data_IF_581965385817
#
_entry.id   IF_581965385817
#
_cell.length_a   1.000
_cell.length_b   1.000
_cell.length_c   1.000
_cell.angle_alpha   90.00
_cell.angle_beta   90.00
_cell.angle_gamma   90.00
#
_symmetry.space_group_name_H-M   'P 1'
#
loop_
_entity.id
_entity.type
_entity.pdbx_description
1 polymer ?
#
# COMPACT_ATOMS: atom_id res chain seq x y z
N UNK A 1 22.90 -69.83 39.11
CA UNK A 1 23.24 -68.32 37.74
C UNK A 1 24.56 -68.90 37.20
N UNK A 2 24.55 -69.10 35.96
CA UNK A 2 25.92 -68.97 35.74
C UNK A 2 26.59 -67.65 35.65
N UNK A 3 28.04 -68.20 35.22
CA UNK A 3 28.96 -66.87 34.85
C UNK A 3 28.31 -66.41 33.34
N UNK A 4 27.69 -67.08 32.56
CA UNK A 4 27.50 -67.23 31.18
C UNK A 4 26.24 -65.90 30.96
N UNK A 5 25.69 -66.28 32.10
CA UNK A 5 24.27 -65.23 32.33
C UNK A 5 24.55 -64.34 32.87
N UNK A 6 25.05 -64.14 33.64
CA UNK A 6 26.28 -62.61 33.91
C UNK A 6 26.90 -61.77 33.16
N UNK A 7 27.27 -62.55 32.09
CA UNK A 7 28.16 -61.73 30.90
C UNK A 7 26.87 -61.11 29.79
N UNK A 8 25.87 -61.96 29.22
CA UNK A 8 25.17 -61.55 28.83
C UNK A 8 24.00 -60.25 29.27
N UNK A 9 23.93 -60.79 30.22
CA UNK A 9 23.40 -59.09 30.98
C UNK A 9 23.89 -58.17 31.28
N UNK A 10 25.27 -58.24 31.52
CA UNK A 10 26.14 -57.02 31.32
C UNK A 10 26.34 -56.14 29.93
N UNK A 11 26.42 -57.37 28.68
CA UNK A 11 26.28 -56.66 27.42
C UNK A 11 24.95 -56.55 27.02
N UNK A 12 23.67 -56.67 27.57
CA UNK A 12 22.60 -55.99 27.24
C UNK A 12 22.27 -54.92 28.13
N UNK A 13 22.91 -54.30 28.93
CA UNK A 13 22.75 -52.85 29.76
C UNK A 13 24.13 -52.12 28.94
N UNK A 14 24.67 -52.43 28.75
CA UNK A 14 25.85 -51.66 27.75
C UNK A 14 25.51 -50.99 26.58
N UNK A 15 25.01 -52.32 25.71
CA UNK A 15 24.21 -52.10 24.48
C UNK A 15 22.81 -50.91 24.31
N UNK A 16 21.97 -50.92 25.56
CA UNK A 16 21.20 -50.02 25.64
C UNK A 16 21.34 -48.76 26.00
N UNK A 17 22.41 -48.68 26.96
CA UNK A 17 23.05 -47.28 26.93
C UNK A 17 23.19 -46.53 25.95
N UNK A 18 23.74 -46.97 24.64
CA UNK A 18 24.74 -46.86 23.73
C UNK A 18 23.22 -46.25 22.45
N UNK A 19 21.85 -46.86 23.00
CA UNK A 19 21.18 -46.43 21.99
C UNK A 19 20.38 -45.27 22.71
N UNK A 20 20.09 -44.58 23.83
CA UNK A 20 19.92 -43.37 24.77
C UNK A 20 20.22 -41.91 24.03
N UNK A 21 21.71 -41.91 23.63
CA UNK A 21 22.27 -40.82 22.64
C UNK A 21 21.61 -40.97 20.96
N UNK A 22 20.99 -42.07 20.37
CA UNK A 22 20.22 -41.92 19.41
C UNK A 22 18.27 -42.23 19.47
N UNK A 23 18.30 -41.97 20.95
CA UNK A 23 16.76 -41.28 21.00
C UNK A 23 16.98 -39.98 21.08
N UNK A 24 17.98 -38.92 21.69
CA UNK A 24 17.97 -37.96 21.57
C UNK A 24 18.69 -37.04 20.80
N UNK A 25 19.01 -37.96 19.44
CA UNK A 25 18.91 -36.95 18.30
C UNK A 25 17.80 -36.32 17.62
N UNK A 26 17.25 -35.40 17.95
CA UNK A 26 15.97 -34.85 17.52
C UNK A 26 16.16 -33.93 16.37
N UNK A 27 17.70 -33.88 15.55
CA UNK A 27 18.20 -33.70 14.29
C UNK A 27 17.50 -34.08 13.06
N UNK A 28 17.45 -34.77 13.09
CA UNK A 28 16.63 -35.74 11.86
C UNK A 28 15.46 -37.29 12.55
N UNK A 29 14.53 -36.42 11.91
CA UNK A 29 12.90 -37.64 11.74
C UNK A 29 12.76 -37.52 13.16
N UNK A 30 12.13 -35.99 13.47
CA UNK A 30 10.83 -36.06 14.43
C UNK A 30 9.62 -36.55 14.04
N UNK A 31 9.15 -37.64 14.74
CA UNK A 31 7.71 -38.05 14.48
C UNK A 31 6.56 -37.46 14.34
N UNK A 32 6.82 -36.36 14.91
CA UNK A 32 6.33 -34.70 14.58
C UNK A 32 6.09 -34.29 13.10
N UNK A 33 7.21 -34.96 12.54
CA UNK A 33 7.13 -34.48 11.06
C UNK A 33 5.89 -34.18 10.24
N UNK A 34 4.73 -35.46 10.95
CA UNK A 34 3.67 -35.48 10.24
C UNK A 34 3.05 -34.54 9.54
N UNK A 35 3.17 -32.93 10.03
CA UNK A 35 2.57 -31.88 9.52
C UNK A 35 3.80 -31.05 8.87
N UNK A 36 4.94 -31.83 8.36
CA UNK A 36 6.00 -31.33 7.69
C UNK A 36 5.15 -30.82 6.63
N UNK A 37 4.63 -31.81 5.67
CA UNK A 37 4.42 -31.07 4.36
C UNK A 37 3.43 -30.34 4.26
N UNK A 38 2.38 -30.07 5.70
CA UNK A 38 1.26 -28.86 5.91
C UNK A 38 2.01 -27.54 6.46
N UNK A 39 3.07 -27.43 6.72
CA UNK A 39 4.44 -26.46 7.74
C UNK A 39 5.08 -26.31 5.92
N UNK A 40 5.53 -26.96 5.35
CA UNK A 40 6.48 -27.13 3.96
C UNK A 40 4.95 -25.95 2.71
N UNK A 41 4.08 -26.33 3.37
CA UNK A 41 2.87 -25.52 1.85
C UNK A 41 2.75 -24.58 2.41
N UNK A 42 2.74 -24.03 3.80
CA UNK A 42 2.93 -22.53 4.42
C UNK A 42 4.02 -21.76 3.70
N UNK A 43 5.37 -22.20 3.97
CA UNK A 43 6.29 -21.75 3.89
C UNK A 43 6.83 -21.93 2.54
N UNK A 44 6.29 -22.41 1.33
CA UNK A 44 6.11 -22.52 -0.03
C UNK A 44 5.09 -22.01 -0.51
N UNK A 45 3.63 -21.19 -0.23
CA UNK A 45 2.88 -20.59 -0.75
C UNK A 45 3.34 -19.34 -1.77
N UNK A 46 2.87 -19.67 -2.30
CA UNK A 46 2.96 -17.96 -3.82
C UNK A 46 1.69 -17.36 -3.18
N UNK A 47 2.65 -15.63 -2.83
CA UNK A 47 1.49 -14.70 -2.15
C UNK A 47 1.17 -15.38 -1.39
N UNK A 48 1.74 -15.22 -0.08
CA UNK A 48 0.38 -15.45 1.38
C UNK A 48 -0.76 -14.61 1.81
N UNK A 49 -0.75 -12.81 0.81
CA UNK A 49 -1.07 -12.03 1.16
C UNK A 49 -2.47 -11.53 0.61
N UNK A 50 -3.31 -11.08 1.38
CA UNK A 50 -4.78 -10.87 0.72
C UNK A 50 -4.35 -10.04 -0.33
N UNK A 51 -5.25 -10.73 -1.71
CA UNK A 51 -5.03 -9.93 -2.79
C UNK A 51 -5.06 -8.21 -2.65
N UNK A 52 -5.89 -7.94 -1.82
CA UNK A 52 -5.88 -6.49 -1.59
C UNK A 52 -5.02 -5.86 -1.25
N UNK A 53 -4.14 -6.40 -0.66
CA UNK A 53 -2.96 -6.04 -0.15
C UNK A 53 -2.21 -6.01 -1.85
N UNK A 54 -1.89 -6.08 -2.77
CA UNK A 54 -1.13 -5.86 -3.51
C UNK A 54 -2.30 -4.51 -4.47
N UNK A 55 -3.15 -3.68 -3.50
CA UNK A 55 -3.83 -2.86 -4.65
C UNK A 55 -3.09 -1.29 -3.66
N UNK A 56 -2.26 -1.20 -4.67
CA UNK A 56 -1.34 0.15 -4.59
C UNK A 56 -1.98 1.56 -5.10
N UNK A 57 -3.42 0.86 -5.51
CA UNK A 57 -4.38 1.99 -6.09
C UNK A 57 -4.46 3.03 -4.80
N UNK A 58 -3.77 4.21 -4.99
CA UNK A 58 -4.92 5.31 -4.37
C UNK A 58 -5.88 5.96 -4.49
N UNK A 59 -6.70 5.71 -4.09
CA UNK A 59 -8.53 6.13 -4.46
C UNK A 59 -8.39 7.96 -4.66
N UNK A 60 -7.88 8.86 -4.05
CA UNK A 60 -7.84 9.89 -3.99
C UNK A 60 -6.64 10.69 -4.63
N UNK A 61 -7.34 11.28 -5.59
CA UNK A 61 -6.99 12.14 -6.61
C UNK A 61 -5.70 13.16 -6.00
N UNK A 62 -4.58 13.21 -6.57
CA UNK A 62 -3.23 13.28 -6.04
C UNK A 62 -3.39 14.74 -6.18
N UNK A 63 -3.69 15.13 -7.22
CA UNK A 63 -4.41 16.81 -7.41
C UNK A 63 -5.39 17.39 -6.06
N UNK A 64 -6.35 16.88 -5.43
CA UNK A 64 -6.85 17.18 -4.49
C UNK A 64 -5.83 17.27 -3.02
N UNK A 65 -4.99 16.35 -2.78
CA UNK A 65 -3.61 16.45 -2.12
C UNK A 65 -2.83 17.82 -2.38
N UNK A 66 -2.22 17.90 -3.60
CA UNK A 66 -1.47 19.26 -3.84
C UNK A 66 -2.04 20.26 -3.95
N UNK A 67 -3.38 20.38 -4.28
CA UNK A 67 -4.22 21.64 -3.77
C UNK A 67 -3.81 22.13 -2.00
N UNK A 68 -4.32 21.03 -1.76
CA UNK A 68 -4.23 21.56 0.02
C UNK A 68 -3.04 21.93 0.43
N UNK A 69 -1.81 21.13 -0.01
CA UNK A 69 -0.53 21.59 0.04
C UNK A 69 -0.24 22.87 -0.22
N UNK A 70 -0.55 23.40 -1.04
CA UNK A 70 -0.14 24.78 -1.87
C UNK A 70 -0.80 25.79 -1.04
N UNK A 71 -1.91 25.37 -1.01
CA UNK A 71 -2.77 26.44 0.13
C UNK A 71 -1.97 26.48 1.36
N UNK A 72 -1.66 25.53 2.12
CA UNK A 72 -1.27 25.55 3.13
C UNK A 72 0.51 26.26 3.17
N UNK A 73 1.07 26.54 1.68
CA UNK A 73 2.18 26.53 1.76
C UNK A 73 2.09 28.48 1.31
N UNK A 74 1.06 28.86 1.18
CA UNK A 74 0.69 30.51 1.02
C UNK A 74 0.94 30.74 -0.65
N UNK A 75 1.15 29.91 -1.51
CA UNK A 75 1.14 29.88 -2.84
C UNK A 75 -0.26 29.71 -3.15
N UNK A 76 -0.22 31.20 -4.44
CA UNK A 76 -2.04 31.13 -4.68
C UNK A 76 -1.80 29.90 -5.76
N UNK A 77 -2.68 29.06 -5.64
CA UNK A 77 -2.68 28.10 -7.12
C UNK A 77 -3.43 28.47 -8.07
N UNK A 78 -2.01 28.61 -9.01
CA UNK A 78 -2.71 29.27 -10.35
C UNK A 78 -3.03 28.07 -11.22
N UNK A 79 -3.92 28.35 -11.29
CA UNK A 79 -4.78 27.09 -12.04
C UNK A 79 -6.03 26.06 -11.10
N UNK A 80 -6.20 26.42 -9.89
CA UNK A 80 -7.22 25.62 -9.66
C UNK A 80 -8.36 26.65 -8.99
N UNK A 81 -9.23 26.92 -10.59
CA UNK A 81 -10.24 27.27 -10.63
C UNK A 81 -11.01 26.04 -10.06
N UNK A 82 -11.67 26.61 -8.81
CA UNK A 82 -12.20 25.91 -7.90
C UNK A 82 -13.81 25.16 -8.95
N UNK A 83 -13.13 24.14 -9.09
CA UNK A 83 -14.33 23.12 -9.57
C UNK A 83 -14.80 22.24 -8.32
N UNK A 84 -15.56 23.10 -7.66
CA UNK A 84 -16.41 22.70 -6.23
C UNK A 84 -17.24 23.65 -6.60
N UNK A 85 -18.31 22.75 -6.86
CA UNK A 85 -20.35 22.93 -7.00
C UNK A 85 -20.12 23.06 -8.47
N UNK A 86 -21.14 22.21 -8.70
CA UNK A 86 -22.08 21.87 -10.14
C UNK A 86 -23.08 23.56 -9.46
N UNK A 87 -22.86 24.60 -9.75
CA UNK A 87 -23.52 25.70 -9.54
C UNK A 87 -22.69 26.27 -10.15
N UNK A 88 -23.76 27.40 -11.73
CA UNK A 88 -23.41 27.68 -12.95
C UNK A 88 -23.37 28.95 -12.05
N UNK A 89 -22.05 29.63 -11.37
CA UNK A 89 -22.64 30.54 -11.22
C UNK A 89 -21.11 31.44 -12.18
N UNK A 90 -21.68 32.23 -12.94
CA UNK A 90 -20.92 32.87 -14.39
C UNK A 90 -20.06 33.53 -13.57
N UNK A 91 -18.61 33.40 -13.42
CA UNK A 91 -17.28 34.03 -13.44
C UNK A 91 -16.48 35.37 -14.12
N UNK A 92 -17.10 36.33 -13.72
CA UNK A 92 -16.31 37.45 -14.25
C UNK A 92 -14.78 37.89 -14.27
N UNK A 93 -14.10 38.60 -14.89
CA UNK A 93 -12.69 39.21 -14.70
C UNK A 93 -12.84 40.45 -14.06
N UNK A 94 -11.90 40.57 -12.98
CA UNK A 94 -11.54 42.15 -11.68
C UNK A 94 -12.14 43.05 -12.94
N UNK A 95 -12.24 43.50 -13.93
CA UNK A 95 -12.66 44.72 -14.64
C UNK A 95 -13.59 44.61 -15.62
N UNK A 96 -15.18 43.63 -15.12
CA UNK A 96 -16.53 43.30 -15.59
C UNK A 96 -17.43 44.29 -14.91
N UNK A 97 -18.36 44.23 -15.84
CA UNK A 97 -19.02 44.79 -15.56
C UNK A 97 -20.51 44.48 -14.73
N UNK A 98 -20.14 42.87 -14.29
CA UNK A 98 -21.52 42.54 -13.35
C UNK A 98 -20.76 42.12 -12.42
N UNK A 99 -22.10 42.15 -11.25
CA UNK A 99 -22.32 41.70 -10.13
C UNK A 99 -21.82 39.91 -9.27
N UNK A 100 -21.46 39.86 -10.83
CA UNK A 100 -20.94 38.50 -10.57
C UNK A 100 -19.53 37.94 -9.45
N UNK A 101 -19.10 37.08 -9.07
CA UNK A 101 -17.77 36.67 -8.50
C UNK A 101 -16.32 37.02 -9.31
N UNK A 102 -15.60 37.68 -8.97
CA UNK A 102 -14.69 38.24 -9.66
C UNK A 102 -13.36 37.47 -9.59
N UNK A 103 -12.72 36.78 -10.73
CA UNK A 103 -11.32 36.19 -10.85
C UNK A 103 -9.85 37.60 -11.21
N UNK A 104 -9.19 37.53 -10.84
CA UNK A 104 -8.29 37.94 -10.78
C UNK A 104 -7.07 37.25 -11.58
N UNK A 105 -6.53 37.50 -13.13
CA UNK A 105 -6.01 37.29 -13.89
C UNK A 105 -4.62 37.02 -13.89
N UNK A 106 -3.75 36.36 -15.00
CA UNK A 106 -4.11 35.71 -16.09
C UNK A 106 -4.77 34.16 -15.44
N UNK A 107 -5.58 33.22 -15.74
CA UNK A 107 -6.54 32.08 -15.27
C UNK A 107 -5.92 31.42 -16.58
N UNK A 108 -5.58 30.53 -16.70
CA UNK A 108 -5.56 29.13 -17.11
C UNK A 108 -6.74 28.31 -17.79
N UNK A 109 -7.68 28.72 -18.52
CA UNK A 109 -9.13 28.27 -19.21
C UNK A 109 -8.96 26.90 -19.60
N UNK A 110 -9.34 25.32 -19.75
CA UNK A 110 -9.23 24.34 -20.38
C UNK A 110 -10.71 24.26 -21.03
N UNK A 111 -11.76 23.96 -20.29
CA UNK A 111 -13.02 24.59 -20.54
C UNK A 111 -13.22 25.71 -20.23
N UNK A 112 -13.81 26.55 -21.42
CA UNK A 112 -14.04 28.29 -21.08
C UNK A 112 -15.64 27.71 -20.96
N UNK A 113 -16.62 27.60 -19.35
CA UNK A 113 -17.63 27.91 -19.53
C UNK A 113 -18.13 29.43 -19.12
N UNK A 114 -17.19 29.90 -18.72
CA UNK A 114 -17.93 31.42 -18.68
C UNK A 114 -17.15 32.37 -19.20
N UNK A 115 -16.73 31.86 -20.44
CA UNK A 115 -16.10 32.97 -21.34
C UNK A 115 -15.36 33.97 -21.15
N UNK A 116 -14.10 33.64 -20.08
CA UNK A 116 -13.41 34.36 -19.67
C UNK A 116 -12.23 34.74 -20.64
N UNK A 117 -11.89 33.64 -21.67
CA UNK A 117 -11.36 33.88 -22.90
C UNK A 117 -12.28 34.35 -24.43
N UNK A 118 -11.69 35.41 -24.43
CA UNK A 118 -12.64 35.84 -25.46
C UNK A 118 -11.49 35.47 -27.14
N UNK A 119 -10.18 35.31 -26.85
CA UNK A 119 -9.64 34.94 -28.27
C UNK A 119 -8.77 33.70 -28.17
N UNK A 120 -9.27 32.85 -27.54
CA UNK A 120 -9.05 31.51 -27.42
C UNK A 120 -7.88 30.68 -27.58
N UNK A 121 -7.01 31.29 -26.94
CA UNK A 121 -5.82 31.03 -26.51
C UNK A 121 -5.33 30.47 -25.44
N UNK A 122 -6.00 29.85 -24.67
CA UNK A 122 -6.47 28.99 -23.26
C UNK A 122 -6.32 29.66 -22.23
N UNK A 123 -6.21 30.78 -21.79
CA UNK A 123 -5.74 31.90 -21.06
C UNK A 123 -6.85 33.13 -20.69
N UNK A 124 -7.59 32.82 -19.89
CA UNK A 124 -8.81 34.31 -19.45
C UNK A 124 -8.28 35.46 -18.71
N UNK A 125 -8.99 35.97 -18.09
CA UNK A 125 -9.04 37.40 -17.95
C UNK A 125 -7.59 38.27 -17.87
N UNK A 126 -6.93 37.74 -19.11
CA UNK A 126 -5.37 38.77 -19.89
C UNK A 126 -5.99 40.25 -20.16
N UNK A 127 -5.97 40.64 -19.24
CA UNK A 127 -5.89 42.57 -19.56
C UNK A 127 -7.01 43.03 -20.05
#
# INVERSE_FOLDING_TARGET
>A
MDLRSYFAAAIVVLLSGCAADYLNNFDTITLASGDANNTNSLLQTVDPFNPNSNNAHIEGDGQRSAAVVQRYRGTPLIGAAQQGGGGTRDLDCKNGTGNNPVVAGPVAVGSDPNHLDGDHDGIGCER
#
